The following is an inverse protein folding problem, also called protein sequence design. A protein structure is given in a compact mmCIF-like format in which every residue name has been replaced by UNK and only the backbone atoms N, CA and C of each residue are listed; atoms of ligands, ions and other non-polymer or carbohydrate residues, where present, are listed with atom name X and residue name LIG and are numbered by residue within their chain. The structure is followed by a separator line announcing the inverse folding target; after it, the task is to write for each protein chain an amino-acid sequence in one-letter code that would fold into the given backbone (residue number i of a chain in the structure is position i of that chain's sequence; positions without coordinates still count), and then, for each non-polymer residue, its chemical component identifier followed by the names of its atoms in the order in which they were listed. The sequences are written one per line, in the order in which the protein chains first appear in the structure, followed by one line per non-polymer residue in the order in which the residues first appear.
data_IF_468505027768
#
_entry.id   IF_468505027768
#
_cell.length_a   1.000
_cell.length_b   1.000
_cell.length_c   1.000
_cell.angle_alpha   90.00
_cell.angle_beta   90.00
_cell.angle_gamma   90.00
#
_symmetry.space_group_name_H-M   'P 1'
#
loop_
_entity.id
_entity.type
_entity.pdbx_description
1 polymer ?
#
# COMPACT_ATOMS: atom_id res chain seq x y z
N UNK A 1 -16.51 5.72 -8.84
CA UNK A 1 -15.28 6.82 -8.38
C UNK A 1 -14.12 5.91 -7.86
N UNK A 2 -12.97 6.03 -8.56
CA UNK A 2 -11.46 5.52 -8.26
C UNK A 2 -11.38 5.99 -6.61
N UNK A 3 -10.92 5.17 -5.97
CA UNK A 3 -10.57 5.30 -4.11
C UNK A 3 -8.96 6.02 -4.66
N UNK A 4 -9.39 7.50 -3.48
CA UNK A 4 -8.34 8.43 -3.71
C UNK A 4 -7.04 7.95 -2.28
N UNK A 5 -5.88 7.96 -2.67
CA UNK A 5 -5.36 8.01 -1.77
C UNK A 5 -4.62 9.17 -0.89
N UNK A 6 -4.92 9.28 0.06
CA UNK A 6 -4.88 10.55 1.17
C UNK A 6 -2.88 10.08 1.87
N UNK A 7 -2.75 8.79 2.12
CA UNK A 7 -1.33 8.61 2.51
C UNK A 7 -1.29 7.51 2.05
N UNK A 8 0.36 7.16 2.61
CA UNK A 8 0.55 5.53 2.00
C UNK A 8 1.70 5.37 3.23
N UNK A 9 2.30 4.04 4.01
CA UNK A 9 3.08 4.27 4.53
C UNK A 9 3.44 3.04 4.93
N UNK A 10 5.14 2.90 4.49
CA UNK A 10 5.43 1.20 4.38
C UNK A 10 5.52 0.72 5.71
N UNK A 11 5.42 -0.41 5.50
CA UNK A 11 5.53 -1.41 6.87
C UNK A 11 6.31 -2.54 7.07
N UNK A 12 6.65 -3.28 7.56
CA UNK A 12 6.93 -4.27 7.86
C UNK A 12 6.44 -5.63 6.84
N UNK A 13 7.41 -6.77 6.64
CA UNK A 13 7.20 -7.83 6.04
C UNK A 13 6.29 -7.13 4.23
N UNK A 14 7.04 -5.97 3.70
CA UNK A 14 5.95 -5.48 2.44
C UNK A 14 4.93 -5.43 2.81
N UNK A 15 4.64 -4.56 3.54
CA UNK A 15 3.33 -4.55 3.89
C UNK A 15 3.04 -2.61 4.00
N UNK A 16 1.69 -2.72 3.13
CA UNK A 16 1.58 -0.78 2.94
C UNK A 16 0.08 -0.47 3.49
N UNK A 17 0.71 0.41 4.83
CA UNK A 17 -0.81 0.62 5.45
C UNK A 17 -1.06 1.87 4.40
N UNK A 18 -2.33 2.28 3.71
CA UNK A 18 -3.11 2.97 2.95
C UNK A 18 -4.30 3.86 3.52
N UNK A 19 -4.23 4.79 3.78
CA UNK A 19 -5.74 5.66 4.01
C UNK A 19 -6.23 6.53 2.65
N UNK A 20 -7.52 6.26 2.76
CA UNK A 20 -7.76 6.90 2.05
C UNK A 20 -8.78 8.05 1.90
N UNK A 21 -9.12 8.83 1.30
CA UNK A 21 -9.94 10.04 1.22
C UNK A 21 -11.23 9.90 1.81
N UNK A 22 -11.92 8.81 1.72
CA UNK A 22 -13.52 8.36 2.89
C UNK A 22 -13.11 8.57 3.95
N UNK A 23 -11.46 7.97 4.09
CA UNK A 23 -11.22 7.44 5.92
C UNK A 23 -10.77 6.17 5.90
N UNK A 24 -11.28 5.29 4.78
CA UNK A 24 -11.15 4.03 4.75
C UNK A 24 -9.63 3.56 4.95
N UNK A 25 -9.20 2.87 5.62
CA UNK A 25 -7.37 2.08 5.95
C UNK A 25 -7.67 0.88 6.07
N UNK A 26 -6.16 0.52 5.29
CA UNK A 26 -6.36 -0.96 4.93
C UNK A 26 -4.74 -1.24 4.87
N UNK A 27 -4.51 -2.32 5.85
CA UNK A 27 -2.85 -2.98 5.11
C UNK A 27 -3.14 -3.47 3.92
N UNK A 28 -2.22 -3.36 3.10
CA UNK A 28 -2.03 -4.12 2.01
C UNK A 28 -1.01 -4.64 1.57
N UNK A 29 -0.82 -6.41 1.58
CA UNK A 29 0.39 -7.05 1.44
C UNK A 29 0.94 -7.72 0.18
N UNK A 30 2.03 -6.82 -0.27
CA UNK A 30 3.04 -6.95 -1.66
C UNK A 30 3.43 -8.21 -1.91
N UNK A 31 3.13 -9.12 -1.20
CA UNK A 31 4.33 -10.54 -0.91
C UNK A 31 3.55 -11.13 -2.19
N UNK A 32 2.24 -11.05 -2.23
CA UNK A 32 1.93 -12.03 -3.10
C UNK A 32 1.80 -11.10 -4.79
N UNK A 33 1.79 -10.32 -4.98
CA UNK A 33 2.11 -9.40 -6.05
C UNK A 33 3.74 -9.72 -6.31
N UNK A 34 4.77 -9.76 -5.92
CA UNK A 34 5.75 -10.26 -5.81
C UNK A 34 6.03 -11.47 -6.14
N UNK A 35 4.98 -12.24 -5.74
CA UNK A 35 5.13 -14.27 -6.20
C UNK A 35 4.82 -13.84 -7.48
N UNK A 36 4.01 -13.60 -8.07
CA UNK A 36 2.99 -13.18 -9.77
C UNK A 36 3.86 -12.46 -10.67
N UNK A 37 4.28 -11.51 -10.17
CA UNK A 37 4.61 -10.19 -10.79
C UNK A 37 6.78 -10.71 -11.31
N UNK A 38 7.26 -10.70 -12.55
CA UNK A 38 8.59 -10.54 -12.12
C UNK A 38 9.01 -9.56 -12.01
N UNK A 39 8.69 -8.64 -12.40
CA UNK A 39 9.14 -7.09 -11.95
C UNK A 39 9.16 -6.56 -10.66
N UNK A 40 8.28 -7.10 -9.89
CA UNK A 40 7.90 -6.80 -8.50
C UNK A 40 9.49 -7.25 -7.55
N UNK A 41 9.78 -7.92 -7.74
CA UNK A 41 11.06 -9.06 -7.50
C UNK A 41 11.87 -8.05 -7.02
N UNK A 42 12.05 -6.93 -7.70
CA UNK A 42 13.17 -5.18 -7.41
C UNK A 42 12.54 -5.31 -5.86
N UNK A 43 11.75 -5.47 -5.57
CA UNK A 43 11.27 -4.75 -4.07
C UNK A 43 11.82 -5.66 -3.39
N UNK A 44 11.69 -7.02 -3.39
CA UNK A 44 12.92 -7.84 -2.47
C UNK A 44 14.45 -7.47 -2.30
N UNK A 45 15.03 -7.33 -3.84
CA UNK A 45 16.59 -7.34 -4.24
C UNK A 45 17.30 -6.45 -4.19
N UNK A 46 16.60 -4.95 -4.53
CA UNK A 46 17.31 -3.81 -4.38
C UNK A 46 16.71 -3.15 -2.72
N UNK A 47 17.82 -3.33 -2.14
CA UNK A 47 18.08 -2.62 -0.50
C UNK A 47 17.08 -0.95 -0.47
N UNK A 48 15.91 -1.24 0.22
CA UNK A 48 15.53 0.14 0.53
C UNK A 48 14.84 0.30 -0.87
N UNK A 49 14.67 -0.07 -1.43
CA UNK A 49 13.51 0.01 -2.50
C UNK A 49 12.04 0.33 -2.25
N UNK A 50 11.60 -0.83 -1.47
CA UNK A 50 10.46 -0.95 -0.81
C UNK A 50 9.74 0.47 0.34
N UNK A 51 10.94 0.63 0.60
CA UNK A 51 10.68 2.06 1.41
C UNK A 51 10.72 3.52 0.73
N UNK A 52 10.80 3.32 -0.62
CA UNK A 52 10.53 4.65 -1.32
C UNK A 52 8.98 5.06 -1.88
N UNK A 53 7.91 4.25 -1.57
CA UNK A 53 6.92 3.82 -2.26
C UNK A 53 6.33 5.25 -1.88
N UNK A 54 5.62 5.86 -3.43
CA UNK A 54 5.38 6.77 -3.29
C UNK A 54 3.53 7.08 -3.80
N UNK A 55 3.07 8.62 -3.75
CA UNK A 55 1.86 8.30 -4.42
C UNK A 55 1.79 9.46 -5.75
N UNK A 56 1.25 8.56 -7.13
CA UNK A 56 1.09 9.58 -7.83
C UNK A 56 0.39 10.89 -8.08
N UNK A 57 0.32 11.85 -8.65
CA UNK A 57 -0.39 13.21 -8.73
C UNK A 57 -1.69 13.03 -8.48
N UNK A 58 -2.25 12.09 -9.23
CA UNK A 58 -3.89 11.75 -9.28
C UNK A 58 -4.35 11.70 -7.91
N UNK A 59 -3.29 10.75 -7.41
CA UNK A 59 -3.71 9.67 -6.38
C UNK A 59 -4.20 8.08 -6.36
N UNK A 60 -4.32 8.12 -7.03
CA UNK A 60 -5.20 6.84 -8.00
C UNK A 60 -4.03 5.15 -8.05
N UNK A 61 -2.80 5.93 -7.81
CA UNK A 61 -1.64 4.83 -7.94
C UNK A 61 -0.27 5.14 -7.14
N UNK A 62 -0.25 3.92 -6.45
CA UNK A 62 1.53 4.09 -5.54
C UNK A 62 2.37 3.31 -6.69
N UNK A 63 3.66 4.21 -6.46
CA UNK A 63 4.66 3.30 -7.41
C UNK A 63 6.07 3.32 -6.82
N UNK A 64 6.81 2.46 -6.72
CA UNK A 64 8.51 2.59 -6.58
C UNK A 64 9.20 3.46 -7.45
N UNK A 65 9.14 2.93 -9.32
CA UNK A 65 10.00 3.50 -9.89
C UNK A 65 9.34 3.43 -11.27
N UNK A 66 10.06 3.71 -12.45
CA UNK A 66 8.92 3.63 -13.86
C UNK A 66 8.04 1.87 -14.29
N UNK A 67 8.53 1.20 -13.40
CA UNK A 67 8.20 -0.50 -13.59
C UNK A 67 7.39 -1.03 -12.41
N UNK A 68 7.36 -0.04 -11.57
CA UNK A 68 6.36 -0.84 -10.36
C UNK A 68 5.75 0.02 -9.67
N UNK A 69 4.00 -0.47 -10.10
CA UNK A 69 3.31 0.68 -9.63
C UNK A 69 1.90 0.11 -9.30
N UNK A 70 1.38 0.04 -8.10
CA UNK A 70 0.15 -0.52 -7.84
C UNK A 70 -0.84 0.53 -7.67
N UNK A 71 -2.04 0.11 -8.48
CA UNK A 71 -3.59 0.89 -8.21
C UNK A 71 -4.31 1.25 -7.39
N UNK A 72 -4.98 1.70 -7.21
CA UNK A 72 -5.64 1.98 -5.89
C UNK A 72 -6.99 1.51 -5.66
N UNK A 73 -7.76 1.05 -6.92
CA UNK A 73 -8.47 0.34 -6.38
C UNK A 73 -8.37 -1.60 -5.90
N UNK A 74 -7.32 -1.77 -6.57
CA UNK A 74 -6.77 -2.85 -6.04
C UNK A 74 -6.36 -3.11 -4.50
N UNK A 75 -5.83 -1.78 -3.88
CA UNK A 75 -5.38 -1.89 -2.60
C UNK A 75 -6.87 -1.31 -2.19
N UNK A 76 -7.55 -0.69 -2.31
CA UNK A 76 -8.71 -0.52 -1.59
C UNK A 76 -9.82 -1.85 -1.53
N UNK A 77 -9.86 -2.50 -2.57
CA UNK A 77 -10.74 -3.89 -2.24
C UNK A 77 -10.21 -5.01 -2.05
N UNK A 78 -8.74 -5.13 -1.73
CA UNK A 78 -8.22 -6.41 -1.67
C UNK A 78 -6.99 -6.24 -0.19
N UNK A 79 -7.60 -4.81 -0.10
CA UNK A 79 -6.49 -4.54 1.72
C UNK A 79 -7.13 -4.96 2.45
N UNK A 80 -6.70 -5.03 3.82
CA UNK A 80 -7.13 -6.03 4.90
C UNK A 80 -7.82 -4.37 5.50
N UNK A 81 -8.30 -4.41 5.81
CA UNK A 81 -8.90 -3.03 7.12
C UNK A 81 -8.21 -3.32 8.11
N UNK A 82 -7.73 -2.09 8.19
CA UNK A 82 -6.68 -1.40 9.36
C UNK A 82 -7.83 -1.16 10.56
N UNK A 83 -7.84 -1.98 11.99
CA UNK A 83 -8.49 -1.64 13.09
C UNK A 83 -7.32 -1.44 13.69
N UNK A 84 -7.52 -0.28 14.60
CA UNK A 84 -6.60 -0.12 16.15
C UNK A 84 -7.06 -0.83 16.68
N UNK A 85 -6.01 -2.23 16.75
CA UNK A 85 -6.31 -2.94 17.82
C UNK A 85 -5.98 -2.62 19.42
N UNK A 86 -6.12 -2.09 20.23
CA UNK A 86 -5.45 -1.64 21.50
C UNK A 86 -6.22 -0.24 21.76
N UNK A 87 -7.13 0.67 21.82
CA UNK A 87 -7.62 1.44 22.40
C UNK A 87 -8.65 0.67 23.35
N UNK A 88 -8.07 0.65 24.59
CA UNK A 88 -9.63 0.15 25.68
C UNK A 88 -10.06 1.70 25.97
N UNK A 89 -11.24 1.66 25.50
CA UNK A 89 -12.31 2.75 25.78
C UNK A 89 -12.23 3.17 27.40
N UNK A 90 -11.71 4.12 27.35
CA UNK A 90 -11.53 4.93 28.06
C UNK A 90 -12.74 4.93 29.49
N UNK A 91 -12.49 4.33 30.43
CA UNK A 91 -13.26 4.29 31.68
C UNK A 91 -13.36 5.15 32.02
#
# INVERSE_FOLDING_TARGET
MLPRIKDVTPMPEYQLHVVFDDGKSVIYDVTEDIRQIESYRDLLSIHGLFDQVSVDQSRTCVYWNDDIDLPSDTIYEYGTPWTRSGCPSAS
#
